data_IF_585438887003
#
_entry.id   IF_585438887003
#
_cell.length_a   1.000
_cell.length_b   1.000
_cell.length_c   1.000
_cell.angle_alpha   90.00
_cell.angle_beta   90.00
_cell.angle_gamma   90.00
#
_symmetry.space_group_name_H-M   'P 1'
#
loop_
_entity.id
_entity.type
_entity.pdbx_description
1 polymer ?
#
# COMPACT_ATOMS: atom_id res chain seq x y z
N UNK A 1 38.82 -8.79 -16.41
CA UNK A 1 37.06 -8.47 -15.50
C UNK A 1 36.68 -6.96 -15.46
N UNK A 2 35.76 -6.44 -15.60
CA UNK A 2 35.13 -5.69 -15.39
C UNK A 2 33.70 -4.65 -16.28
N UNK A 3 33.46 -5.55 -17.23
CA UNK A 3 32.24 -5.19 -18.20
C UNK A 3 30.70 -6.01 -17.55
N UNK A 4 31.14 -6.79 -16.80
CA UNK A 4 29.20 -7.36 -16.08
C UNK A 4 28.63 -6.13 -14.83
N UNK A 5 29.55 -5.88 -14.20
CA UNK A 5 28.97 -5.08 -12.71
C UNK A 5 28.30 -3.50 -13.77
N UNK A 6 29.02 -2.69 -14.59
CA UNK A 6 28.20 -1.89 -15.30
C UNK A 6 26.59 -1.64 -15.48
N UNK A 7 26.90 -3.06 -16.52
CA UNK A 7 25.23 -3.45 -16.65
C UNK A 7 24.36 -3.14 -16.21
N UNK A 8 24.58 -4.01 -15.07
CA UNK A 8 23.72 -4.22 -13.25
C UNK A 8 23.51 -3.10 -12.98
N UNK A 9 24.25 -1.87 -12.38
CA UNK A 9 24.11 -0.69 -12.30
C UNK A 9 23.00 0.23 -12.81
N UNK A 10 22.85 -0.04 -14.57
CA UNK A 10 22.44 0.45 -15.07
C UNK A 10 20.71 -0.14 -15.20
N UNK A 11 20.57 -1.83 -15.04
CA UNK A 11 19.41 -2.04 -14.37
C UNK A 11 18.75 -1.96 -13.67
N UNK A 12 19.54 -1.24 -12.33
CA UNK A 12 19.50 -0.54 -11.00
C UNK A 12 19.09 0.40 -10.67
N UNK A 13 19.30 1.22 -11.62
CA UNK A 13 19.35 2.96 -11.25
C UNK A 13 17.96 3.38 -10.35
N UNK A 14 18.16 4.04 -9.17
CA UNK A 14 17.01 5.13 -8.92
C UNK A 14 16.26 5.76 -9.69
N UNK A 15 16.24 5.99 -11.37
CA UNK A 15 15.54 6.69 -12.18
C UNK A 15 14.49 5.17 -12.66
N UNK A 16 14.99 3.87 -12.52
CA UNK A 16 13.91 2.49 -13.01
C UNK A 16 12.57 3.09 -11.61
N UNK A 17 12.78 3.58 -11.07
CA UNK A 17 11.59 3.21 -9.43
C UNK A 17 10.52 3.71 -10.00
N UNK A 18 10.35 5.20 -9.97
CA UNK A 18 9.36 6.11 -11.01
C UNK A 18 9.11 5.20 -12.19
N UNK A 19 9.35 4.99 -13.09
CA UNK A 19 9.36 4.38 -14.05
C UNK A 19 8.48 2.92 -14.02
N UNK A 20 8.92 2.18 -13.16
CA UNK A 20 8.41 0.75 -12.91
C UNK A 20 7.25 1.05 -12.21
N UNK A 21 7.09 1.72 -11.10
CA UNK A 21 5.61 2.32 -10.17
C UNK A 21 4.85 2.60 -11.20
N UNK A 22 5.02 3.71 -11.92
CA UNK A 22 4.32 4.51 -12.38
C UNK A 22 3.97 3.74 -13.96
N UNK A 23 4.94 2.70 -14.46
CA UNK A 23 4.48 1.99 -15.79
C UNK A 23 3.69 1.04 -15.18
N UNK A 24 3.57 0.66 -13.88
CA UNK A 24 2.51 -0.68 -13.08
C UNK A 24 1.09 0.25 -13.09
N UNK A 25 1.12 1.48 -12.77
CA UNK A 25 0.34 2.32 -12.83
C UNK A 25 -0.86 3.27 -14.10
N UNK A 26 0.04 3.21 -15.49
CA UNK A 26 -0.11 3.62 -16.24
C UNK A 26 -0.77 2.58 -17.10
N UNK A 27 -0.51 1.43 -16.86
CA UNK A 27 -0.85 0.28 -17.61
C UNK A 27 -2.62 0.00 -17.31
N UNK A 28 -3.17 0.64 -16.16
CA UNK A 28 -4.20 0.85 -15.45
C UNK A 28 -5.04 2.21 -15.61
N UNK A 29 -4.28 2.78 -16.45
CA UNK A 29 -4.83 4.36 -16.49
C UNK A 29 -4.54 4.84 -17.60
N UNK A 30 -4.84 4.33 -19.43
CA UNK A 30 -4.93 4.17 -20.75
C UNK A 30 -6.22 4.58 -20.42
N UNK A 31 -7.13 6.10 -19.94
CA UNK A 31 -8.22 6.68 -20.09
C UNK A 31 -8.52 8.01 -19.64
N UNK A 32 -7.91 9.25 -21.09
CA UNK A 32 -8.43 10.43 -20.94
C UNK A 32 -8.74 11.11 -19.83
N UNK A 33 -7.89 11.92 -19.23
CA UNK A 33 -8.14 13.97 -20.11
C UNK A 33 -7.57 14.34 -19.46
N UNK A 34 -7.14 15.26 -20.26
CA UNK A 34 -6.04 16.83 -20.35
C UNK A 34 -6.76 18.12 -19.48
N UNK A 35 -5.26 18.70 -18.63
CA UNK A 35 -5.29 20.06 -18.32
C UNK A 35 -6.62 21.31 -18.86
N UNK A 36 -6.20 22.45 -18.84
CA UNK A 36 -5.18 23.15 -17.98
C UNK A 36 -5.39 24.56 -16.92
N UNK A 37 -4.21 24.83 -16.63
CA UNK A 37 -3.59 26.33 -16.36
C UNK A 37 -4.43 28.15 -15.35
N UNK A 38 -3.48 27.90 -14.84
CA UNK A 38 -2.72 29.27 -14.14
C UNK A 38 -3.61 30.24 -13.40
N UNK A 39 -3.18 31.47 -12.39
CA UNK A 39 -2.51 32.54 -12.24
C UNK A 39 -3.08 33.37 -11.28
N UNK A 40 -3.23 33.43 -9.88
CA UNK A 40 -2.56 35.26 -9.93
C UNK A 40 -2.76 35.33 -8.12
N UNK A 41 -1.66 36.37 -7.95
CA UNK A 41 -0.99 36.57 -6.69
C UNK A 41 -1.98 37.93 -5.77
N UNK A 42 -1.97 37.90 -4.29
CA UNK A 42 -1.21 39.18 -4.21
C UNK A 42 -1.68 39.01 -2.27
N UNK A 43 -0.88 40.15 -1.26
CA UNK A 43 -0.14 39.81 -0.19
C UNK A 43 -0.71 39.72 1.04
N UNK A 44 0.13 39.88 2.05
CA UNK A 44 0.84 40.28 3.69
C UNK A 44 -0.32 40.34 4.72
N UNK A 45 0.21 39.83 5.92
CA UNK A 45 -0.53 40.47 7.29
C UNK A 45 0.04 39.34 8.28
N UNK A 46 0.96 39.69 9.02
CA UNK A 46 1.33 39.32 10.30
C UNK A 46 0.28 38.94 11.42
N UNK A 47 0.76 37.53 11.89
CA UNK A 47 0.96 36.76 13.56
C UNK A 47 0.58 35.61 13.76
N UNK A 48 1.24 35.21 14.93
CA UNK A 48 1.07 33.77 15.47
C UNK A 48 0.87 32.05 15.54
N UNK A 49 0.73 31.18 15.59
CA UNK A 49 0.56 29.99 15.36
C UNK A 49 -0.62 29.31 16.00
N UNK A 50 -1.38 29.07 15.09
CA UNK A 50 -3.21 28.58 15.48
C UNK A 50 -3.39 26.85 14.70
N UNK A 51 -2.44 26.32 14.95
CA UNK A 51 -2.46 24.76 15.10
C UNK A 51 -4.36 24.37 15.03
N UNK A 52 -4.56 23.71 14.36
CA UNK A 52 -6.11 22.71 14.36
C UNK A 52 -7.08 23.94 14.57
N UNK A 53 -7.25 24.87 14.67
CA UNK A 53 -8.26 25.82 14.34
C UNK A 53 -8.85 25.55 12.93
N UNK A 54 -8.15 25.81 12.19
CA UNK A 54 -8.31 25.88 10.71
C UNK A 54 -9.76 24.65 10.11
N UNK A 55 -9.31 23.09 10.43
CA UNK A 55 -10.39 22.03 9.81
C UNK A 55 -11.30 22.44 11.09
N UNK A 56 -11.65 22.85 12.14
CA UNK A 56 -11.95 22.76 13.35
C UNK A 56 -13.13 24.08 13.11
N UNK A 57 -12.65 25.26 12.84
CA UNK A 57 -13.12 26.80 12.56
C UNK A 57 -13.53 26.41 11.39
N UNK A 58 -12.82 25.82 10.54
CA UNK A 58 -13.61 25.36 8.73
C UNK A 58 -14.98 25.08 9.20
N UNK A 59 -15.12 23.87 10.07
CA UNK A 59 -16.06 23.08 10.22
C UNK A 59 -17.38 24.03 11.30
N UNK A 60 -17.05 24.99 11.80
CA UNK A 60 -17.62 26.02 12.82
C UNK A 60 -18.22 26.94 12.02
N UNK A 61 -16.92 27.32 11.44
CA UNK A 61 -17.13 29.12 10.73
C UNK A 61 -18.29 29.25 9.45
N UNK A 62 -18.56 27.78 8.95
CA UNK A 62 -19.31 27.85 7.87
C UNK A 62 -19.79 26.71 7.46
N UNK A 63 -21.27 26.38 8.03
CA UNK A 63 -21.94 24.56 7.45
C UNK A 63 -22.32 24.85 6.32
N UNK A 64 -21.90 25.67 5.40
CA UNK A 64 -22.37 25.73 3.92
C UNK A 64 -21.07 25.04 3.33
N UNK A 65 -19.83 25.38 3.04
CA UNK A 65 -18.68 25.23 2.66
C UNK A 65 -18.69 23.64 2.51
N UNK A 66 -18.99 22.86 0.73
CA UNK A 66 -18.55 21.64 1.02
C UNK A 66 -17.20 20.84 0.94
N UNK A 67 -17.43 19.54 1.51
CA UNK A 67 -16.14 18.87 0.76
C UNK A 67 -15.33 19.43 0.20
N UNK A 68 -15.31 19.40 -0.96
CA UNK A 68 -14.92 20.26 -2.12
C UNK A 68 -13.73 20.75 -2.20
N UNK A 69 -14.86 22.19 -1.67
CA UNK A 69 -13.84 23.49 -1.24
C UNK A 69 -12.82 23.63 -0.47
N UNK A 70 -13.09 22.77 1.05
CA UNK A 70 -12.18 22.21 2.04
C UNK A 70 -11.39 21.77 1.27
N UNK A 71 -11.54 20.97 0.82
CA UNK A 71 -10.16 19.97 0.31
C UNK A 71 -9.23 20.94 -0.57
N UNK A 72 -10.12 21.98 -1.66
CA UNK A 72 -9.05 22.72 -1.99
C UNK A 72 -8.72 24.34 -1.21
N UNK A 73 -8.98 24.31 -0.46
CA UNK A 73 -8.39 25.39 0.98
C UNK A 73 -7.36 25.08 1.48
N UNK A 74 -6.89 23.73 1.57
CA UNK A 74 -6.10 23.54 2.35
C UNK A 74 -5.07 23.35 1.99
N UNK A 75 -3.86 23.95 1.78
CA UNK A 75 -2.36 24.09 2.02
C UNK A 75 -1.71 22.34 2.26
N UNK A 76 -1.40 21.77 0.86
CA UNK A 76 -0.91 20.00 0.95
C UNK A 76 0.55 20.25 1.63
N UNK A 77 0.97 21.38 1.03
CA UNK A 77 2.54 21.13 1.41
C UNK A 77 3.01 22.00 2.51
N UNK A 78 2.40 22.44 3.71
CA UNK A 78 1.82 22.58 4.58
C UNK A 78 3.45 21.72 5.53
N UNK A 79 4.22 22.04 6.20
CA UNK A 79 5.39 21.33 7.19
C UNK A 79 4.54 21.70 8.49
N UNK A 80 4.72 20.49 8.89
CA UNK A 80 4.47 20.39 10.75
C UNK A 80 5.21 19.15 11.47
N UNK A 81 5.36 19.68 12.53
CA UNK A 81 5.99 18.40 13.46
C UNK A 81 4.98 17.22 13.71
N UNK A 82 5.00 16.08 13.63
CA UNK A 82 3.81 15.32 14.00
C UNK A 82 3.47 15.61 15.69
N UNK A 83 1.70 15.00 15.10
CA UNK A 83 1.31 15.66 16.66
C UNK A 83 0.14 14.04 16.70
N UNK A 84 -0.19 14.21 18.26
CA UNK A 84 -1.38 12.85 18.48
C UNK A 84 -2.61 13.65 17.59
N UNK A 85 -2.89 14.67 17.92
CA UNK A 85 -4.18 15.14 16.71
C UNK A 85 -4.46 14.85 15.38
N UNK A 86 -3.05 14.69 14.94
CA UNK A 86 -3.15 13.95 13.79
C UNK A 86 -3.85 12.77 13.47
N UNK A 87 -4.00 11.99 14.40
CA UNK A 87 -4.32 10.63 14.55
C UNK A 87 -6.20 10.94 14.82
N UNK A 88 -6.79 11.97 15.46
CA UNK A 88 -8.11 12.46 15.51
C UNK A 88 -9.17 11.46 14.17
N UNK A 89 -8.83 11.70 13.26
CA UNK A 89 -9.36 11.14 11.85
C UNK A 89 -9.17 9.62 11.56
N UNK A 90 -8.36 9.06 12.26
CA UNK A 90 -8.05 7.15 12.17
C UNK A 90 -9.13 7.00 12.80
N UNK A 91 -9.97 6.81 13.58
CA UNK A 91 -11.71 6.34 13.89
C UNK A 91 -12.56 6.73 12.94
N UNK A 92 -12.75 8.21 12.57
CA UNK A 92 -13.34 8.17 11.22
C UNK A 92 -13.13 6.65 9.80
N UNK A 93 -12.09 6.99 9.76
CA UNK A 93 -11.60 6.28 8.88
C UNK A 93 -11.57 5.02 9.07
N UNK A 94 -11.60 4.26 10.09
CA UNK A 94 -11.92 2.69 10.42
C UNK A 94 -13.07 2.47 10.35
N UNK A 95 -14.34 3.46 10.23
CA UNK A 95 -15.25 2.65 10.29
C UNK A 95 -15.84 3.05 8.66
N UNK A 96 -15.13 4.25 7.39
CA UNK A 96 -14.94 4.28 6.42
C UNK A 96 -15.11 3.17 5.49
N UNK A 97 -13.72 2.38 5.83
CA UNK A 97 -13.58 1.43 5.26
C UNK A 97 -14.57 0.36 4.98
N UNK A 98 -15.33 -0.78 5.90
CA UNK A 98 -16.50 -1.39 6.05
C UNK A 98 -17.30 -0.74 5.71
N UNK A 99 -17.64 0.35 5.63
CA UNK A 99 -19.12 1.26 5.15
C UNK A 99 -18.95 1.14 3.67
N UNK A 100 -17.41 2.16 3.14
CA UNK A 100 -17.20 1.70 1.37
C UNK A 100 -17.15 0.29 1.18
N UNK A 101 -16.55 -0.73 1.90
CA UNK A 101 -16.87 -2.32 1.51
C UNK A 101 -18.12 -2.37 0.92
N UNK A 102 -18.71 -2.37 2.11
CA UNK A 102 -20.56 -2.91 2.38
C UNK A 102 -21.61 -1.98 1.02
N UNK A 103 -21.20 -0.72 0.81
CA UNK A 103 -22.05 0.00 -0.42
C UNK A 103 -20.91 -0.41 -1.49
N UNK A 104 -20.16 -0.56 -1.96
CA UNK A 104 -19.40 -0.80 -3.23
C UNK A 104 -19.57 -2.78 -3.41
N UNK A 105 -19.59 -3.64 -2.42
CA UNK A 105 -20.33 -4.78 -2.66
C UNK A 105 -21.88 -4.85 -2.95
N UNK A 106 -23.04 -4.12 -2.30
CA UNK A 106 -24.17 -4.07 -2.74
C UNK A 106 -24.16 -3.52 -4.36
N UNK A 107 -23.75 -2.56 -4.37
CA UNK A 107 -24.27 -1.82 -5.67
C UNK A 107 -23.31 -2.14 -6.84
N UNK A 108 -21.89 -2.31 -6.64
CA UNK A 108 -20.61 -2.25 -7.97
C UNK A 108 -20.30 -3.71 -8.19
N UNK A 109 -19.48 -4.53 -6.98
CA UNK A 109 -19.09 -5.65 -7.02
C UNK A 109 -19.99 -7.08 -7.20
N UNK A 110 -20.92 -6.76 -6.81
CA UNK A 110 -22.38 -8.09 -6.75
C UNK A 110 -22.48 -8.29 -8.68
N UNK A 111 -22.67 -6.73 -9.11
CA UNK A 111 -23.73 -6.50 -10.15
C UNK A 111 -22.04 -7.16 -11.16
N UNK A 112 -21.04 -6.62 -11.30
CA UNK A 112 -19.86 -7.05 -11.89
C UNK A 112 -19.54 -8.58 -11.24
N UNK A 113 -19.54 -9.43 -10.34
CA UNK A 113 -19.13 -10.75 -10.51
C UNK A 113 -20.27 -11.40 -10.78
N UNK A 114 -21.50 -11.25 -10.76
CA UNK A 114 -22.82 -12.02 -11.96
C UNK A 114 -22.17 -11.63 -12.88
N UNK A 115 -22.25 -10.67 -13.73
CA UNK A 115 -21.62 -10.40 -15.14
C UNK A 115 -20.67 -10.99 -15.57
N UNK A 116 -19.78 -10.99 -14.68
CA UNK A 116 -18.08 -11.70 -15.33
C UNK A 116 -18.09 -13.34 -14.84
N UNK A 117 -18.64 -13.50 -13.87
CA UNK A 117 -18.48 -15.22 -13.31
C UNK A 117 -19.93 -16.02 -13.93
N UNK A 118 -20.94 -15.33 -14.01
CA UNK A 118 -21.79 -16.18 -14.59
C UNK A 118 -22.16 -16.27 -15.99
N UNK A 119 -21.27 -14.94 -16.62
CA UNK A 119 -21.58 -14.54 -18.28
C UNK A 119 -21.83 -16.12 -19.17
N UNK A 120 -21.10 -17.10 -18.94
CA UNK A 120 -20.93 -18.55 -19.52
C UNK A 120 -21.83 -19.58 -18.86
N UNK A 121 -22.99 -19.89 -19.49
CA UNK A 121 -23.55 -21.29 -19.19
C UNK A 121 -24.51 -21.78 -18.14
N UNK A 122 -25.43 -21.80 -18.30
CA UNK A 122 -26.78 -22.05 -17.12
C UNK A 122 -26.61 -23.83 -17.58
N UNK A 123 -26.50 -24.44 -16.62
CA UNK A 123 -27.60 -25.07 -15.51
C UNK A 123 -26.49 -26.61 -14.98
N UNK A 124 -26.37 -26.68 -13.87
CA UNK A 124 -26.75 -27.72 -13.03
C UNK A 124 -26.80 -27.33 -11.69
N UNK A 125 -27.77 -28.09 -10.94
CA UNK A 125 -28.51 -27.19 -9.41
C UNK A 125 -27.95 -27.86 -8.13
N UNK A 126 -27.64 -26.61 -7.05
CA UNK A 126 -27.55 -27.26 -6.04
C UNK A 126 -25.74 -26.98 -5.62
N UNK A 127 -25.17 -28.03 -6.53
CA UNK A 127 -23.64 -28.63 -5.63
C UNK A 127 -22.69 -27.37 -6.54
N UNK A 128 -23.28 -27.17 -7.78
CA UNK A 128 -22.67 -25.63 -8.50
C UNK A 128 -22.98 -24.51 -8.42
N UNK A 129 -23.72 -24.61 -7.91
CA UNK A 129 -24.11 -23.41 -6.97
C UNK A 129 -23.84 -22.43 -6.02
N UNK A 130 -23.08 -23.64 -4.90
CA UNK A 130 -22.32 -23.56 -3.45
C UNK A 130 -21.09 -22.96 -4.46
N UNK A 131 -20.52 -23.83 -5.03
CA UNK A 131 -19.19 -23.44 -5.95
C UNK A 131 -19.07 -22.26 -6.22
N UNK A 132 -20.14 -21.51 -7.41
CA UNK A 132 -20.66 -20.69 -7.79
C UNK A 132 -20.47 -18.93 -6.74
N UNK A 133 -21.40 -19.61 -6.09
CA UNK A 133 -21.53 -18.59 -4.48
C UNK A 133 -20.04 -18.16 -4.00
N UNK A 134 -19.39 -19.21 -3.79
CA UNK A 134 -17.94 -19.28 -3.26
C UNK A 134 -16.85 -18.67 -4.31
N UNK A 135 -17.22 -18.91 -5.49
CA UNK A 135 -16.48 -17.58 -6.45
C UNK A 135 -16.76 -16.73 -6.62
N UNK A 136 -18.34 -16.17 -6.63
CA UNK A 136 -18.40 -14.89 -6.35
C UNK A 136 -18.19 -14.36 -5.28
N UNK A 137 -18.25 -15.12 -3.68
CA UNK A 137 -17.51 -14.10 -2.37
C UNK A 137 -16.14 -13.68 -2.79
N UNK A 138 -15.53 -14.89 -3.73
CA UNK A 138 -13.34 -14.88 -3.70
C UNK A 138 -13.89 -13.53 -4.26
N UNK A 139 -14.27 -13.54 -5.66
CA UNK A 139 -14.29 -12.21 -6.90
C UNK A 139 -14.73 -10.63 -5.78
N UNK A 140 -15.34 -10.58 -5.23
CA UNK A 140 -16.01 -9.77 -4.05
C UNK A 140 -15.03 -9.39 -3.25
N UNK A 141 -14.53 -9.81 -2.32
CA UNK A 141 -13.41 -10.07 -1.30
C UNK A 141 -11.66 -8.81 -2.27
N UNK A 142 -11.85 -10.13 -3.92
CA UNK A 142 -10.53 -9.58 -4.36
C UNK A 142 -10.62 -8.44 -4.68
N UNK A 143 -11.61 -7.73 -5.24
CA UNK A 143 -12.32 -6.73 -5.32
C UNK A 143 -12.10 -5.81 -4.91
N UNK A 144 -12.73 -5.97 -3.53
CA UNK A 144 -12.47 -4.88 -2.60
C UNK A 144 -11.09 -4.46 -2.05
N UNK A 145 -9.97 -5.41 -2.27
CA UNK A 145 -8.78 -4.95 -1.91
C UNK A 145 -8.08 -4.67 -3.08
N UNK A 146 -8.51 -5.38 -4.45
CA UNK A 146 -7.71 -4.39 -5.07
C UNK A 146 -8.06 -2.79 -5.26
N UNK A 147 -9.80 -2.53 -4.57
CA UNK A 147 -9.96 -0.89 -5.21
C UNK A 147 -9.48 0.04 -3.80
N UNK A 148 -9.32 -0.76 -2.85
CA UNK A 148 -8.06 -0.22 -1.70
C UNK A 148 -6.40 -0.37 -2.76
N UNK A 149 -5.66 -1.09 -3.02
CA UNK A 149 -4.61 -1.25 -3.07
C UNK A 149 -4.17 0.01 -4.49
N UNK A 150 -5.54 0.05 -5.26
CA UNK A 150 -4.92 0.61 -5.96
C UNK A 150 -5.18 2.33 -5.90
N UNK A 151 -6.31 2.97 -4.63
CA UNK A 151 -6.45 4.10 -4.54
C UNK A 151 -5.52 4.10 -3.85
N UNK A 152 -4.88 3.28 -2.88
CA UNK A 152 -3.40 3.74 -1.73
C UNK A 152 -2.54 3.87 -2.79
N UNK A 153 -2.26 3.30 -3.77
CA UNK A 153 -0.67 3.26 -4.64
C UNK A 153 -1.43 4.68 -5.32
N UNK A 154 -2.47 4.50 -5.60
CA UNK A 154 -2.09 6.09 -6.76
C UNK A 154 -2.17 7.70 -5.72
N UNK A 155 -2.79 7.51 -4.33
CA UNK A 155 -2.38 8.47 -3.28
C UNK A 155 -0.99 8.70 -3.24
N UNK A 156 -0.42 7.58 -2.97
CA UNK A 156 0.93 7.58 -2.54
C UNK A 156 2.28 7.81 -3.77
N UNK A 157 1.85 7.67 -4.93
CA UNK A 157 2.36 7.97 -5.91
C UNK A 157 2.17 9.73 -6.17
N UNK A 158 1.15 10.33 -6.43
CA UNK A 158 0.84 11.53 -6.42
C UNK A 158 1.67 12.05 -5.28
N UNK A 159 1.34 11.87 -4.06
CA UNK A 159 2.24 12.42 -2.99
C UNK A 159 3.80 12.30 -3.04
N UNK A 160 4.35 11.11 -3.49
CA UNK A 160 5.56 11.24 -3.60
C UNK A 160 6.62 11.64 -4.56
N UNK A 161 6.07 11.55 -5.63
CA UNK A 161 6.29 11.67 -7.22
C UNK A 161 7.38 12.82 -7.04
N UNK A 162 6.88 13.88 -6.68
CA UNK A 162 7.62 15.56 -6.89
C UNK A 162 8.54 15.42 -5.48
N UNK A 163 8.77 14.42 -4.51
CA UNK A 163 9.44 15.06 -3.28
C UNK A 163 10.94 14.25 -3.74
N UNK A 164 11.57 14.98 -3.02
CA UNK A 164 13.28 14.60 -3.52
C UNK A 164 13.99 13.19 -2.95
N UNK A 165 13.01 12.49 -2.20
CA UNK A 165 13.49 11.10 -1.92
C UNK A 165 12.91 10.18 -2.45
N UNK A 166 11.81 10.38 -3.04
CA UNK A 166 11.56 9.36 -4.63
C UNK A 166 12.63 9.21 -5.01
N UNK A 167 13.39 9.50 -5.53
CA UNK A 167 14.37 9.44 -6.14
C UNK A 167 15.95 9.36 -5.43
N UNK A 168 16.19 9.51 -4.36
CA UNK A 168 17.29 9.53 -3.75
C UNK A 168 17.17 9.56 -2.22
N UNK A 169 18.02 8.30 -1.88
CA UNK A 169 17.00 7.60 -0.13
C UNK A 169 18.14 8.70 0.79
N UNK A 170 18.88 9.64 0.41
CA UNK A 170 19.60 10.45 1.21
C UNK A 170 18.71 11.73 2.05
N UNK A 171 17.45 12.02 1.13
CA UNK A 171 16.74 12.64 1.43
C UNK A 171 15.55 12.00 2.21
N UNK A 172 15.69 10.84 2.69
CA UNK A 172 14.52 10.51 3.88
C UNK A 172 15.20 11.13 5.00
N UNK A 173 16.82 11.36 5.27
CA UNK A 173 17.37 11.98 6.67
C UNK A 173 17.63 12.94 6.25
N UNK A 174 17.93 13.63 5.23
CA UNK A 174 18.05 15.09 4.68
C UNK A 174 16.81 15.86 4.25
N UNK A 175 16.20 16.78 4.78
CA UNK A 175 15.37 17.80 3.94
C UNK A 175 16.19 19.27 4.00
N UNK A 176 15.33 20.13 3.18
CA UNK A 176 15.80 21.66 3.00
C UNK A 176 16.18 22.34 3.96
N UNK A 177 16.93 23.12 3.92
CA UNK A 177 17.46 24.04 5.24
C UNK A 177 18.14 22.95 6.38
N UNK A 178 17.89 23.39 7.47
CA UNK A 178 18.44 22.71 8.45
C UNK A 178 17.79 21.56 8.94
N UNK A 179 16.97 20.67 8.06
CA UNK A 179 16.58 19.91 8.44
C UNK A 179 17.02 18.43 8.37
N UNK A 180 17.65 17.97 9.48
CA UNK A 180 18.43 16.67 9.73
C UNK A 180 17.21 15.94 10.31
N UNK A 181 17.25 14.16 9.97
CA UNK A 181 16.58 13.29 11.17
C UNK A 181 17.10 13.52 12.84
N UNK A 182 16.62 13.66 13.52
CA UNK A 182 15.08 13.52 13.99
C UNK A 182 14.54 14.56 13.37
N UNK A 183 14.91 15.30 13.53
CA UNK A 183 14.01 17.13 13.21
C UNK A 183 13.72 17.07 12.31
N UNK A 184 12.91 16.38 11.65
CA UNK A 184 12.36 17.02 10.38
C UNK A 184 10.70 17.10 10.65
N UNK A 185 10.07 17.57 9.90
CA UNK A 185 8.61 18.20 9.69
C UNK A 185 8.00 16.87 8.49
N UNK A 186 6.79 16.85 8.22
CA UNK A 186 6.05 16.00 7.49
C UNK A 186 5.15 17.09 7.14
N UNK A 187 4.79 16.86 5.79
CA UNK A 187 4.02 17.28 5.00
C UNK A 187 2.69 17.43 5.12
N UNK A 188 1.79 18.16 4.79
CA UNK A 188 0.29 17.71 5.36
C UNK A 188 -0.26 16.53 4.31
N UNK A 189 -0.07 16.52 2.89
CA UNK A 189 -0.29 15.61 1.96
C UNK A 189 0.49 14.09 2.76
N UNK A 190 1.43 13.99 2.94
CA UNK A 190 1.97 12.89 3.67
C UNK A 190 1.46 12.43 5.03
N UNK A 191 1.30 13.45 5.72
CA UNK A 191 0.33 12.74 6.53
C UNK A 191 -1.25 11.92 6.59
N UNK A 192 -1.52 13.02 5.07
CA UNK A 192 -2.58 11.80 4.48
C UNK A 192 -2.55 10.72 4.22
N UNK A 193 -1.43 10.74 3.79
CA UNK A 193 -1.06 8.95 3.21
C UNK A 193 -1.29 8.27 4.50
N UNK A 194 -0.40 8.26 5.34
CA UNK A 194 -0.20 7.58 6.55
C UNK A 194 -0.80 7.44 7.44
N UNK A 195 -2.57 8.61 7.65
CA UNK A 195 -3.89 8.09 8.12
C UNK A 195 -4.69 7.44 7.44
N UNK A 196 -4.50 7.59 6.02
CA UNK A 196 -5.09 6.69 5.38
C UNK A 196 -4.82 5.19 5.21
N UNK A 197 -3.56 4.75 5.06
CA UNK A 197 -2.86 3.79 5.59
C UNK A 197 -3.44 2.55 6.65
N UNK A 198 -3.22 3.52 8.10
CA UNK A 198 -2.86 3.80 9.34
C UNK A 198 -4.47 2.50 8.99
N UNK A 199 -5.33 3.70 9.19
CA UNK A 199 -6.86 3.61 8.93
C UNK A 199 -7.30 1.77 8.32
N UNK A 200 -6.87 1.64 7.11
CA UNK A 200 -7.01 0.52 6.18
C UNK A 200 -6.72 -0.76 6.82
N UNK A 201 -5.46 -0.84 7.29
CA UNK A 201 -4.49 -1.77 8.02
C UNK A 201 -5.15 -1.91 9.65
N UNK A 202 -5.77 -0.98 10.24
CA UNK A 202 -6.65 -1.41 11.55
C UNK A 202 -7.68 -1.67 10.76
N UNK A 203 -8.42 -1.78 10.21
CA UNK A 203 -9.69 -2.53 10.11
C UNK A 203 -9.76 -3.46 9.42
N UNK A 204 -7.96 -3.92 8.66
CA UNK A 204 -7.90 -5.28 7.65
C UNK A 204 -7.68 -6.25 9.34
N UNK A 205 -7.22 -5.61 10.16
CA UNK A 205 -6.90 -6.57 11.15
C UNK A 205 -8.21 -7.21 12.01
N UNK A 206 -9.32 -5.84 12.25
CA UNK A 206 -10.54 -6.31 12.87
C UNK A 206 -11.25 -7.33 11.42
N UNK A 207 -11.22 -7.06 10.52
CA UNK A 207 -11.75 -7.80 9.14
C UNK A 207 -11.29 -9.60 9.16
N UNK A 208 -9.82 -9.50 9.48
CA UNK A 208 -9.31 -11.03 9.70
C UNK A 208 -9.28 -11.31 10.64
N UNK A 209 -9.77 -10.97 12.43
CA UNK A 209 -10.22 -11.43 13.28
C UNK A 209 -11.79 -11.31 13.17
N UNK A 210 -12.71 -11.34 12.52
CA UNK A 210 -14.00 -11.27 12.83
C UNK A 210 -14.68 -12.12 11.65
N UNK A 211 -14.28 -11.33 10.31
CA UNK A 211 -15.10 -11.62 8.75
C UNK A 211 -14.35 -11.97 7.77
N UNK A 212 -12.53 -12.23 8.02
CA UNK A 212 -12.28 -13.19 6.78
C UNK A 212 -11.83 -14.85 7.37
N UNK A 213 -11.99 -15.31 6.29
CA UNK A 213 -12.13 -16.94 6.50
C UNK A 213 -10.85 -16.91 6.64
N UNK A 214 -10.16 -18.14 7.87
CA UNK A 214 -9.23 -18.10 8.39
C UNK A 214 -8.25 -19.51 7.38
N UNK A 215 -7.63 -19.14 6.54
CA UNK A 215 -6.47 -19.51 5.92
C UNK A 215 -5.45 -20.05 6.58
N UNK A 216 -4.82 -21.05 5.91
CA UNK A 216 -3.39 -21.79 6.91
C UNK A 216 -2.29 -20.96 6.94
N UNK A 217 -2.19 -19.49 6.17
CA UNK A 217 -1.45 -18.93 6.48
C UNK A 217 -2.10 -17.45 7.26
N UNK A 218 -3.26 -17.58 8.06
CA UNK A 218 -3.40 -16.76 9.03
C UNK A 218 -2.40 -16.27 9.66
N UNK A 219 -2.08 -17.14 10.58
CA UNK A 219 -0.92 -16.59 11.85
C UNK A 219 0.33 -15.67 11.44
N UNK A 220 0.52 -15.85 9.97
CA UNK A 220 1.76 -14.84 9.40
C UNK A 220 0.59 -13.73 9.01
N UNK A 221 -0.20 -14.03 8.33
CA UNK A 221 -0.77 -12.68 7.72
C UNK A 221 -1.13 -11.73 8.92
N UNK A 222 -2.12 -12.37 9.78
CA UNK A 222 -1.96 -11.42 11.19
C UNK A 222 -0.51 -10.65 11.40
N UNK A 223 0.55 -11.57 11.74
CA UNK A 223 1.38 -11.05 12.29
C UNK A 223 2.49 -9.62 11.27
N UNK A 224 1.89 -10.00 10.05
CA UNK A 224 2.29 -9.23 9.21
C UNK A 224 1.49 -7.79 9.11
N UNK A 225 0.33 -7.77 8.97
CA UNK A 225 -0.97 -6.56 9.37
C UNK A 225 -0.12 -6.01 10.47
N UNK A 226 -0.58 -6.46 12.12
CA UNK A 226 -0.06 -5.99 13.10
C UNK A 226 1.42 -5.03 13.04
N UNK A 227 2.35 -5.91 12.45
CA UNK A 227 4.06 -5.70 12.42
C UNK A 227 3.67 -4.26 11.48
N UNK A 228 2.67 -4.02 10.57
CA UNK A 228 2.18 -2.69 9.24
C UNK A 228 1.91 -1.56 10.48
N UNK A 229 1.25 -2.49 11.09
CA UNK A 229 0.22 -0.92 11.88
C UNK A 229 1.37 -0.17 12.80
N UNK A 230 2.43 -1.40 13.33
CA UNK A 230 3.25 -0.68 14.51
C UNK A 230 4.28 -0.04 13.60
N UNK A 231 4.47 -0.50 12.43
CA UNK A 231 5.67 0.36 11.50
C UNK A 231 5.29 1.46 11.16
N UNK A 232 4.01 1.50 10.95
CA UNK A 232 2.82 2.98 10.55
C UNK A 232 2.67 4.06 11.59
N UNK A 233 2.37 3.63 12.94
CA UNK A 233 2.61 4.53 14.08
C UNK A 233 3.80 4.69 14.74
N UNK A 234 4.70 4.05 14.73
CA UNK A 234 6.31 4.13 15.37
C UNK A 234 7.08 4.93 14.01
N UNK A 235 6.95 5.03 12.89
CA UNK A 235 7.79 5.48 12.17
C UNK A 235 6.92 7.24 12.08
N UNK A 236 5.66 7.16 12.39
CA UNK A 236 4.91 8.52 12.35
C UNK A 236 5.61 9.22 13.15
N UNK A 237 5.76 8.58 14.75
CA UNK A 237 5.93 9.43 15.96
C UNK A 237 7.51 9.63 15.99
N UNK A 238 8.55 8.74 15.38
CA UNK A 238 9.82 8.70 15.25
C UNK A 238 10.56 9.53 13.93
N UNK A 239 9.27 9.99 13.00
CA UNK A 239 9.39 11.05 11.89
C UNK A 239 10.11 10.21 11.02
N UNK A 240 9.86 9.09 10.70
CA UNK A 240 10.74 8.10 9.72
C UNK A 240 9.44 8.44 8.59
N UNK A 241 8.45 9.65 8.15
CA UNK A 241 7.34 9.78 7.42
C UNK A 241 8.10 9.41 6.18
N UNK A 242 9.14 10.05 5.59
CA UNK A 242 9.67 10.08 4.08
C UNK A 242 9.95 8.95 3.80
N UNK A 243 10.58 7.59 4.30
CA UNK A 243 10.94 6.49 4.37
C UNK A 243 10.22 5.82 4.41
N UNK A 244 8.84 5.71 5.15
CA UNK A 244 7.93 4.58 5.24
C UNK A 244 6.92 5.12 4.18
N UNK A 245 7.16 6.07 3.69
CA UNK A 245 5.87 6.39 2.17
C UNK A 245 6.30 5.68 1.33
N UNK A 246 7.77 5.51 0.98
CA UNK A 246 7.85 4.77 0.05
C UNK A 246 8.13 3.26 0.31
N UNK A 247 7.93 2.77 1.82
CA UNK A 247 8.08 1.45 2.30
C UNK A 247 6.27 1.26 1.81
N UNK A 248 5.49 1.78 2.27
CA UNK A 248 3.90 1.98 2.04
C UNK A 248 3.46 1.46 0.43
N UNK A 249 4.17 2.68 -0.63
CA UNK A 249 4.24 2.53 -1.93
C UNK A 249 4.81 1.13 -2.78
N UNK A 250 5.92 0.43 -2.35
CA UNK A 250 6.69 -0.74 -2.55
C UNK A 250 5.59 -1.90 -2.34
N UNK A 251 4.62 -1.66 -1.08
CA UNK A 251 4.12 -2.66 -0.84
C UNK A 251 2.64 -2.79 -1.60
N UNK A 252 2.22 -1.60 -1.64
CA UNK A 252 0.75 -1.86 -2.39
C UNK A 252 1.18 -1.87 -3.95
N UNK A 253 2.11 -1.54 -4.39
CA UNK A 253 1.79 -1.77 -5.90
C UNK A 253 2.28 -2.78 -6.40
N UNK A 254 2.30 -3.90 -5.72
CA UNK A 254 2.20 -5.34 -6.19
C UNK A 254 1.05 -6.20 -6.19
N UNK A 255 0.35 -5.69 -5.10
CA UNK A 255 -0.97 -6.22 -4.33
C UNK A 255 -1.92 -5.74 -5.48
N UNK A 256 -1.55 -4.36 -5.81
CA UNK A 256 -2.84 -4.57 -7.08
C UNK A 256 -2.82 -5.66 -8.23
N UNK A 257 -1.27 -5.79 -8.94
CA UNK A 257 -1.55 -6.99 -9.77
C UNK A 257 -2.05 -8.30 -9.05
N UNK A 258 -1.66 -8.72 -7.75
CA UNK A 258 -2.55 -10.22 -7.42
C UNK A 258 -3.89 -10.16 -7.43
N UNK A 259 -4.59 -9.10 -6.65
CA UNK A 259 -5.60 -8.89 -6.77
C UNK A 259 -6.71 -8.77 -7.98
N UNK A 260 -5.77 -8.10 -8.88
CA UNK A 260 -6.57 -8.24 -10.94
C UNK A 260 -6.37 -9.69 -11.14
N UNK A 261 -5.30 -9.83 -10.78
CA UNK A 261 -4.92 -11.47 -11.07
C UNK A 261 -5.91 -12.86 -10.40
N UNK A 262 -6.31 -12.78 -9.32
CA UNK A 262 -7.56 -13.29 -8.37
C UNK A 262 -8.55 -12.98 -9.35
N UNK A 263 -9.02 -11.81 -9.48
CA UNK A 263 -10.02 -11.34 -10.16
C UNK A 263 -10.49 -11.95 -11.84
N UNK A 264 -9.04 -11.94 -12.38
CA UNK A 264 -9.65 -12.55 -13.79
C UNK A 264 -9.74 -14.18 -13.89
N UNK A 265 -8.98 -14.73 -12.62
CA UNK A 265 -9.27 -16.50 -12.23
C UNK A 265 -10.26 -16.76 -12.22
N UNK A 266 -11.16 -16.00 -11.26
CA UNK A 266 -12.60 -16.20 -10.81
C UNK A 266 -13.66 -16.18 -11.69
N UNK A 267 -13.53 -14.79 -13.09
CA UNK A 267 -13.81 -14.90 -14.05
C UNK A 267 -13.76 -15.98 -15.37
N UNK A 268 -13.10 -16.88 -15.01
CA UNK A 268 -12.77 -17.64 -16.04
C UNK A 268 -11.97 -16.88 -17.24
N UNK A 269 -11.48 -15.98 -16.91
CA UNK A 269 -10.55 -15.58 -17.79
C UNK A 269 -8.93 -16.19 -17.59
N UNK A 270 -8.61 -17.17 -18.11
CA UNK A 270 -7.55 -17.93 -17.38
C UNK A 270 -5.70 -17.30 -18.56
N UNK A 271 -5.88 -16.96 -19.42
CA UNK A 271 -5.08 -16.23 -20.13
C UNK A 271 -4.82 -15.22 -19.72
N UNK A 272 -5.68 -14.00 -19.12
CA UNK A 272 -5.26 -12.40 -18.49
C UNK A 272 -4.98 -13.06 -17.36
N UNK A 273 -5.10 -13.83 -16.73
CA UNK A 273 -5.17 -14.23 -14.93
C UNK A 273 -4.01 -14.66 -15.23
N UNK A 274 -3.34 -15.48 -15.56
CA UNK A 274 -2.06 -16.43 -16.33
C UNK A 274 -0.57 -14.76 -16.43
N UNK A 275 -1.02 -13.57 -17.75
CA UNK A 275 -0.36 -13.07 -17.58
C UNK A 275 -0.21 -11.91 -16.64
N UNK A 276 -1.39 -11.67 -15.81
CA UNK A 276 -1.43 -10.62 -14.31
C UNK A 276 -0.42 -11.75 -13.10
N UNK A 277 -0.02 -12.48 -13.24
CA UNK A 277 0.48 -13.08 -12.34
C UNK A 277 1.63 -13.51 -12.72
N UNK A 278 1.79 -13.38 -13.99
CA UNK A 278 3.67 -13.40 -14.08
C UNK A 278 4.00 -12.13 -14.08
N UNK A 279 3.36 -10.57 -14.23
CA UNK A 279 3.33 -9.76 -13.73
C UNK A 279 3.31 -9.29 -12.57
N UNK A 280 2.74 -10.28 -11.45
CA UNK A 280 2.36 -9.85 -10.11
C UNK A 280 3.83 -10.85 -9.53
N UNK A 281 4.35 -11.62 -10.24
CA UNK A 281 5.73 -12.53 -9.66
C UNK A 281 6.94 -11.59 -10.03
N UNK A 282 6.96 -10.77 -11.20
CA UNK A 282 7.60 -9.80 -11.26
C UNK A 282 8.37 -8.51 -10.28
N UNK A 283 7.08 -8.12 -10.30
CA UNK A 283 6.74 -6.74 -9.61
C UNK A 283 7.13 -7.31 -8.19
N UNK A 284 7.14 -8.76 -7.39
CA UNK A 284 6.83 -9.27 -5.82
C UNK A 284 8.41 -9.17 -5.68
N UNK A 285 9.05 -9.66 -7.10
CA UNK A 285 10.97 -9.87 -7.07
C UNK A 285 11.26 -8.05 -6.87
N UNK A 286 11.00 -7.70 -7.87
CA UNK A 286 11.64 -6.35 -8.28
C UNK A 286 11.46 -5.42 -6.60
N UNK A 287 10.29 -5.42 -6.35
CA UNK A 287 9.56 -3.81 -4.89
C UNK A 287 10.35 -4.87 -3.63
N UNK A 288 9.79 -6.04 -3.85
CA UNK A 288 9.83 -6.46 -2.07
C UNK A 288 11.45 -7.45 -1.65
N UNK A 289 12.24 -8.15 -3.11
CA UNK A 289 13.44 -8.55 -2.25
C UNK A 289 14.34 -7.83 -3.18
N UNK A 290 13.88 -7.64 -3.84
CA UNK A 290 15.35 -5.95 -4.67
C UNK A 290 15.09 -4.60 -3.85
N UNK A 291 14.57 -3.86 -4.30
CA UNK A 291 14.11 -2.64 -4.03
C UNK A 291 13.98 -2.10 -2.57
N UNK A 292 12.98 -2.90 -1.66
CA UNK A 292 12.91 -2.85 0.06
C UNK A 292 13.64 -3.23 0.88
N UNK A 293 15.01 -4.55 0.65
CA UNK A 293 16.21 -4.71 1.27
C UNK A 293 17.29 -3.47 0.44
N UNK A 294 17.80 -3.16 -0.66
CA UNK A 294 18.58 -3.21 -0.83
C UNK A 294 18.91 -1.23 -1.37
N UNK A 295 17.42 -0.97 -1.14
CA UNK A 295 17.52 0.74 -0.97
C UNK A 295 16.68 1.18 0.30
N UNK A 296 16.08 0.49 0.37
CA UNK A 296 14.96 0.92 1.82
C UNK A 296 15.96 0.49 3.01
N UNK A 297 16.21 -0.69 3.49
CA UNK A 297 16.58 -1.19 4.80
C UNK A 297 18.22 -0.70 4.59
N UNK A 298 18.72 -0.70 3.38
CA UNK A 298 20.08 -0.35 3.20
C UNK A 298 20.19 1.09 3.92
N UNK A 299 19.36 2.42 3.71
CA UNK A 299 19.10 3.48 3.60
C UNK A 299 18.84 3.82 5.48
N UNK A 300 17.94 2.87 5.75
CA UNK A 300 17.52 2.88 7.37
C UNK A 300 18.43 2.46 8.27
N UNK A 301 19.42 1.22 7.99
CA UNK A 301 20.34 0.81 7.99
C UNK A 301 22.16 1.60 8.32
N UNK A 302 21.94 2.15 7.32
CA UNK A 302 23.63 2.46 7.07
C UNK A 302 23.42 4.07 7.09
N UNK A 303 22.55 4.51 6.04
CA UNK A 303 22.59 6.08 5.54
C UNK A 303 22.17 6.66 7.01
N UNK A 304 21.23 6.73 7.31
CA UNK A 304 20.47 7.25 9.06
C UNK A 304 22.16 7.12 9.83
N UNK A 305 22.79 6.16 10.34
CA UNK A 305 23.62 6.30 10.84
C UNK A 305 24.84 7.03 10.94
N UNK A 306 24.97 7.83 9.65
CA UNK A 306 25.99 8.75 8.90
C UNK A 306 25.28 10.09 9.45
N UNK A 307 23.95 10.24 9.53
CA UNK A 307 23.16 11.55 9.16
C UNK A 307 22.94 11.90 10.80
N UNK A 308 22.67 10.86 11.54
CA UNK A 308 22.67 11.22 12.98
C UNK A 308 23.48 11.59 14.08
N UNK A 309 22.78 13.11 14.60
CA UNK A 309 24.07 13.73 15.42
C UNK A 309 24.17 12.66 16.33
N UNK A 310 25.52 12.12 16.73
CA UNK A 310 25.17 11.01 18.19
C UNK A 310 25.23 11.66 19.52
N UNK A 311 25.68 12.96 19.54
CA UNK A 311 26.18 13.85 20.21
C UNK A 311 24.61 14.46 21.00
N UNK A 312 24.19 15.25 20.14
CA UNK A 312 22.94 15.90 20.24
C UNK A 312 21.68 14.53 20.88
N UNK A 313 21.75 13.68 20.39
CA UNK A 313 20.50 12.89 20.20
C UNK A 313 21.41 11.17 20.92
N UNK A 314 21.83 10.77 21.94
CA UNK A 314 22.65 9.99 22.68
C UNK A 314 21.85 8.69 22.79
N UNK A 315 20.38 8.92 23.34
CA UNK A 315 19.44 7.86 23.67
C UNK A 315 18.82 7.63 22.90
N UNK A 316 18.15 8.76 22.69
CA UNK A 316 16.57 8.27 21.35
C UNK A 316 16.99 7.87 20.46
N UNK A 317 17.76 8.38 19.58
CA UNK A 317 18.42 7.83 18.40
C UNK A 317 19.00 6.83 18.55
N UNK A 318 19.54 5.67 18.68
CA UNK A 318 19.95 4.34 19.02
C UNK A 318 18.27 3.49 18.81
N UNK A 319 17.63 4.46 19.98
CA UNK A 319 16.33 3.18 20.50
C UNK A 319 15.61 3.01 19.40
N UNK A 320 15.14 4.32 18.17
CA UNK A 320 14.19 4.51 17.19
C UNK A 320 15.00 3.90 16.14
N UNK A 321 16.29 3.85 16.09
CA UNK A 321 17.29 2.57 15.21
C UNK A 321 17.04 1.44 15.16
N UNK A 322 16.81 0.93 16.30
CA UNK A 322 16.73 -0.75 16.22
C UNK A 322 15.58 -1.46 16.35
N UNK A 323 14.81 -0.54 16.73
CA UNK A 323 13.08 -0.85 16.40
C UNK A 323 13.04 -0.77 15.33
N UNK A 324 12.50 0.03 14.72
CA UNK A 324 12.38 0.39 13.18
C UNK A 324 12.92 -0.46 12.26
N UNK A 325 14.64 -0.89 12.18
CA UNK A 325 15.13 -1.53 12.00
C UNK A 325 14.79 -2.92 11.90
N UNK A 326 14.50 -3.20 12.92
CA UNK A 326 14.06 -4.79 13.86
C UNK A 326 12.61 -5.20 12.92
N UNK A 327 12.22 -4.23 12.73
CA UNK A 327 10.46 -4.46 12.55
C UNK A 327 10.77 -4.57 10.61
N UNK A 328 11.50 -3.87 10.16
CA UNK A 328 11.90 -3.61 8.58
C UNK A 328 12.47 -5.39 8.35
N UNK A 329 13.07 -5.97 9.12
CA UNK A 329 13.84 -6.64 8.75
C UNK A 329 12.79 -8.19 9.19
N UNK A 330 11.98 -7.71 10.08
CA UNK A 330 10.70 -8.76 10.00
C UNK A 330 9.78 -8.96 9.68
N UNK A 331 9.80 -7.59 8.43
CA UNK A 331 8.72 -7.61 7.36
C UNK A 331 9.23 -8.36 6.01
N UNK A 332 10.97 -8.30 5.84
CA UNK A 332 11.80 -8.99 4.92
C UNK A 332 11.42 -10.50 5.14
N UNK A 333 11.86 -11.08 6.07
CA UNK A 333 11.63 -12.23 6.47
C UNK A 333 10.44 -12.60 6.05
N UNK A 334 9.02 -12.08 6.43
CA UNK A 334 7.62 -12.37 5.92
C UNK A 334 7.42 -12.21 4.37
N UNK A 335 8.23 -11.46 3.44
CA UNK A 335 8.37 -11.19 2.10
C UNK A 335 9.08 -12.84 1.46
N UNK A 336 10.00 -13.14 2.68
CA UNK A 336 10.68 -14.03 1.47
C UNK A 336 10.09 -15.43 1.87
N UNK A 337 9.01 -15.77 3.13
CA UNK A 337 8.58 -16.90 2.89
C UNK A 337 6.91 -16.81 2.42
N UNK A 338 6.80 -15.61 1.76
CA UNK A 338 5.37 -15.41 0.49
C UNK A 338 6.01 -15.93 -0.35
N UNK A 339 7.16 -15.26 -0.91
CA UNK A 339 8.17 -15.58 -2.06
C UNK A 339 8.53 -16.90 -2.47
N UNK A 340 8.41 -17.98 -1.21
CA UNK A 340 8.83 -19.34 -1.70
C UNK A 340 7.33 -19.92 -1.83
N UNK A 341 6.10 -19.46 -0.97
CA UNK A 341 4.94 -19.93 -2.23
C UNK A 341 4.14 -19.55 -3.00
N UNK A 342 5.10 -18.32 -3.55
CA UNK A 342 4.18 -17.87 -4.62
C UNK A 342 5.79 -18.40 -6.03
N UNK A 343 6.82 -18.87 -5.47
CA UNK A 343 7.80 -19.79 -6.71
C UNK A 343 6.94 -21.29 -6.62
N UNK A 344 6.79 -22.04 -5.41
CA UNK A 344 5.74 -22.98 -5.45
C UNK A 344 4.99 -23.13 -6.65
N UNK A 345 4.21 -21.94 -6.43
CA UNK A 345 2.65 -21.96 -7.33
C UNK A 345 3.29 -21.45 -8.86
N UNK A 346 4.17 -21.09 -8.91
CA UNK A 346 4.42 -20.84 -10.23
C UNK A 346 5.38 -22.25 -11.02
N UNK A 347 6.03 -22.64 -10.14
CA UNK A 347 6.34 -24.19 -10.64
C UNK A 347 5.61 -25.12 -10.92
N UNK A 348 4.56 -25.30 -10.15
CA UNK A 348 3.15 -25.82 -10.34
C UNK A 348 2.32 -25.35 -11.64
N UNK A 349 2.39 -24.01 -11.84
CA UNK A 349 1.91 -23.59 -13.33
C UNK A 349 2.74 -24.20 -14.48
N UNK A 350 3.91 -24.10 -14.15
CA UNK A 350 4.57 -24.20 -15.47
C UNK A 350 4.86 -26.14 -15.97
N UNK A 351 4.64 -26.67 -14.65
CA UNK A 351 4.19 -28.18 -14.92
C UNK A 351 3.11 -28.67 -15.14
N UNK A 352 2.26 -28.10 -15.28
CA UNK A 352 0.71 -27.79 -15.57
C UNK A 352 0.54 -27.55 -17.09
N UNK A 353 1.46 -27.55 -17.83
CA UNK A 353 1.27 -26.25 -19.00
C UNK A 353 0.59 -25.39 -18.93
N UNK A 354 0.80 -24.22 -18.29
CA UNK A 354 0.36 -23.04 -17.66
C UNK A 354 -1.35 -23.22 -17.30
N UNK A 355 -2.02 -24.41 -17.33
CA UNK A 355 -3.17 -24.49 -16.33
C UNK A 355 -2.92 -23.64 -14.91
N UNK A 356 -3.45 -22.73 -14.46
CA UNK A 356 -3.44 -22.42 -13.23
C UNK A 356 -4.46 -23.06 -12.48
N UNK A 357 -3.89 -23.80 -11.70
CA UNK A 357 -4.09 -24.95 -10.37
C UNK A 357 -4.83 -24.02 -9.45
N UNK A 358 -5.23 -24.64 -8.20
CA UNK A 358 -5.70 -24.00 -7.02
C UNK A 358 -4.77 -23.12 -6.45
N UNK A 359 -4.89 -22.26 -5.20
CA UNK A 359 -4.26 -21.79 -5.08
C UNK A 359 -3.70 -22.35 -3.77
N UNK A 360 -2.13 -22.72 -3.44
CA UNK A 360 -1.42 -24.07 -2.50
C UNK A 360 -1.69 -23.23 -1.21
N UNK A 361 -2.40 -22.15 -0.79
CA UNK A 361 -3.18 -21.77 0.57
C UNK A 361 -4.60 -22.05 1.00
N UNK A 362 -4.96 -22.61 -0.74
CA UNK A 362 -6.13 -22.98 -0.34
C UNK A 362 -6.42 -24.71 -0.51
N UNK A 363 -5.43 -24.74 -0.45
CA UNK A 363 -5.50 -26.86 -0.58
C UNK A 363 -6.15 -27.37 1.35
N UNK A 364 -5.98 -26.30 1.67
CA UNK A 364 -6.26 -26.69 3.70
C UNK A 364 -8.11 -26.56 3.53
N UNK A 365 -8.25 -25.85 2.45
CA UNK A 365 -10.09 -26.06 2.39
C UNK A 365 -10.95 -26.92 2.37
N UNK A 366 -10.38 -27.89 2.00
CA UNK A 366 -10.61 -29.39 1.00
C UNK A 366 -10.69 -30.66 2.26
N UNK A 367 -9.93 -30.62 3.01
CA UNK A 367 -9.49 -31.91 3.94
C UNK A 367 -10.65 -32.32 4.89
N UNK A 368 -11.74 -31.32 5.43
CA UNK A 368 -12.82 -31.18 6.54
C UNK A 368 -14.05 -31.91 6.29
N UNK A 369 -14.14 -32.24 4.90
CA UNK A 369 -15.91 -32.67 4.65
C UNK A 369 -15.92 -34.19 4.57
N UNK A 370 -14.81 -34.85 4.50
CA UNK A 370 -14.51 -36.68 4.65
C UNK A 370 -14.56 -37.37 5.43
N UNK A 371 -14.88 -37.07 6.97
CA UNK A 371 -14.70 -37.99 7.80
C UNK A 371 -16.30 -37.69 9.19
N UNK A 372 -16.93 -37.93 8.47
CA UNK A 372 -18.53 -38.62 9.20
C UNK A 372 -19.95 -38.98 8.36
#
# INVERSE_FOLDING_TARGET
GGGGERCLCLLFSSQWIPLFVISCSTLSLSLSVSDPHTHSLFPSGLSLPTRLSLVLDLCGRNPEMGLSEMMLSLNWEEESYPAYQDFAVLPCLVVFFPTARFLLDRFIFERMARRLVLGKGHNKLNVEADGIRKKLNKFKESAWKFVYFFSAELLSLSVTYNEPWFTNTRNFWVGPGDQVWPDQKIKLKLKGVYIYAAGFYTYSIFALLFWETRRSDFGVSMSHHVATVVLILLSYVFRFARVGSMVLALHDASDVFMETAKMFKYSGFDLLAAIMFVVFVLAWILLRLIYFPFWIIRSTSYEVILTLDKEKHKVEGPIYYYVFNSLLFALLVLHIYWWVLIFRMLVKQIQSRGQIGDDVRSDSEGEDEHED
#
